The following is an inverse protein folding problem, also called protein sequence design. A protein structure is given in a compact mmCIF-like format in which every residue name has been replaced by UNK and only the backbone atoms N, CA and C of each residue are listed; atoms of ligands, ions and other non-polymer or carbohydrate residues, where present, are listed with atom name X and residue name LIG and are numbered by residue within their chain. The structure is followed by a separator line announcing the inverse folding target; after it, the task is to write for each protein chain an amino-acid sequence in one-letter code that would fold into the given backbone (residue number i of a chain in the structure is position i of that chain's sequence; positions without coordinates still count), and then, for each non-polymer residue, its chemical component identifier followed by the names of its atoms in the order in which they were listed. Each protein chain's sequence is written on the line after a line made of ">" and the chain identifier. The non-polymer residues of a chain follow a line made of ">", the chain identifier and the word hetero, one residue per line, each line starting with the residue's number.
data_IF_222662903304
#
_entry.id   IF_222662903304
#
_cell.length_a   1.000
_cell.length_b   1.000
_cell.length_c   1.000
_cell.angle_alpha   90.00
_cell.angle_beta   90.00
_cell.angle_gamma   90.00
#
_symmetry.space_group_name_H-M   'P 1'
#
loop_
_entity.id
_entity.type
_entity.pdbx_description
1 polymer ?
#
# COMPACT_ATOMS: atom_id res chain seq x y z
N UNK A 1 -6.56 -13.27 -21.96
CA UNK A 1 -5.50 -12.56 -21.38
C UNK A 1 -6.22 -11.62 -20.45
N UNK A 2 -6.01 -11.28 -19.48
CA UNK A 2 -6.12 -10.26 -18.06
C UNK A 2 -6.59 -9.08 -18.76
N UNK A 3 -7.26 -8.48 -18.58
CA UNK A 3 -7.69 -6.97 -18.55
C UNK A 3 -6.76 -5.84 -17.56
N UNK A 4 -5.98 -7.00 -16.67
CA UNK A 4 -5.00 -6.15 -16.06
C UNK A 4 -4.12 -7.02 -15.38
N UNK A 5 -2.81 -6.39 -15.01
CA UNK A 5 -1.39 -6.62 -15.21
C UNK A 5 -0.99 -6.85 -13.45
N UNK A 6 -1.89 -7.65 -13.05
CA UNK A 6 -1.41 -7.86 -11.98
C UNK A 6 -0.31 -8.54 -11.04
N UNK A 7 0.55 -8.95 -12.08
CA UNK A 7 2.00 -9.54 -11.48
C UNK A 7 2.80 -8.40 -11.70
N UNK A 8 2.52 -6.85 -12.39
CA UNK A 8 2.57 -5.79 -12.40
C UNK A 8 2.82 -4.74 -11.12
N UNK A 9 1.11 -5.15 -10.40
CA UNK A 9 0.63 -4.47 -8.76
C UNK A 9 1.62 -5.61 -8.05
N UNK A 10 1.72 -6.82 -8.06
CA UNK A 10 2.38 -7.35 -7.03
C UNK A 10 3.99 -6.94 -6.86
N UNK A 11 4.44 -6.57 -8.39
CA UNK A 11 5.90 -6.09 -8.44
C UNK A 11 6.28 -4.16 -7.72
N UNK A 12 4.40 -3.92 -7.99
CA UNK A 12 4.87 -2.66 -7.53
C UNK A 12 4.93 -2.28 -5.63
N UNK A 13 3.81 -3.26 -5.26
CA UNK A 13 3.33 -3.62 -3.96
C UNK A 13 4.62 -3.86 -3.02
N UNK A 14 5.38 -4.63 -3.84
CA UNK A 14 6.72 -5.01 -3.38
C UNK A 14 7.72 -4.21 -3.24
N UNK A 15 7.96 -3.17 -4.34
CA UNK A 15 8.82 -1.98 -4.09
C UNK A 15 8.23 -0.95 -3.14
N UNK A 16 6.61 -0.84 -3.15
CA UNK A 16 6.37 0.14 -1.66
C UNK A 16 6.66 -0.49 -0.89
N UNK A 17 6.65 -1.66 -0.25
CA UNK A 17 6.84 -2.47 0.94
C UNK A 17 8.40 -2.42 1.40
N UNK A 18 9.41 -2.11 0.21
CA UNK A 18 10.88 -2.05 0.62
C UNK A 18 10.87 -0.70 0.54
N UNK A 19 10.27 0.23 -0.12
CA UNK A 19 10.51 1.74 0.33
C UNK A 19 10.14 1.88 1.83
N UNK A 20 8.99 1.36 2.37
CA UNK A 20 8.62 1.63 3.74
C UNK A 20 9.54 1.13 4.49
N UNK A 21 9.98 -0.02 4.69
CA UNK A 21 11.14 -0.90 5.41
C UNK A 21 12.37 0.12 5.70
N UNK A 22 13.00 0.79 4.28
CA UNK A 22 13.61 1.69 4.20
C UNK A 22 13.80 2.68 4.93
N UNK A 23 12.41 3.50 5.08
CA UNK A 23 11.97 4.20 5.58
C UNK A 23 11.86 4.47 7.35
N UNK A 24 11.49 3.24 7.59
CA UNK A 24 10.77 2.92 8.90
C UNK A 24 12.73 2.62 9.71
N UNK A 25 14.12 1.95 8.56
CA UNK A 25 15.04 1.83 9.30
C UNK A 25 16.01 2.80 9.52
N UNK A 26 15.48 4.13 8.54
CA UNK A 26 16.49 5.03 8.42
C UNK A 26 16.01 6.39 8.89
N UNK A 27 17.14 6.88 9.99
CA UNK A 27 16.64 8.60 10.27
C UNK A 27 16.45 9.42 9.28
N UNK A 28 15.98 9.09 7.81
CA UNK A 28 16.42 9.83 6.53
C UNK A 28 15.28 10.51 6.54
N UNK A 29 15.07 12.18 6.06
CA UNK A 29 14.64 13.37 5.41
C UNK A 29 13.17 12.66 5.25
N UNK A 30 12.01 13.48 5.61
CA UNK A 30 10.96 13.63 5.14
C UNK A 30 10.50 13.46 3.51
N UNK A 31 11.37 14.01 2.73
CA UNK A 31 11.62 13.46 1.55
C UNK A 31 11.31 12.02 0.95
N UNK A 32 11.71 11.31 1.85
CA UNK A 32 11.58 10.12 0.95
C UNK A 32 9.81 9.81 1.08
N UNK A 33 9.09 10.27 2.03
CA UNK A 33 7.88 10.09 2.41
C UNK A 33 6.63 10.57 1.74
N UNK A 34 6.92 11.61 1.28
CA UNK A 34 6.32 12.95 0.04
C UNK A 34 6.07 12.02 -1.40
N UNK A 35 6.39 10.91 -1.64
CA UNK A 35 6.68 9.84 -2.94
C UNK A 35 5.39 8.98 -2.68
N UNK A 36 4.77 8.66 -1.10
CA UNK A 36 3.89 7.99 -0.67
C UNK A 36 2.11 8.23 -1.02
N UNK A 37 2.33 9.82 -0.65
CA UNK A 37 0.91 10.05 -0.24
C UNK A 37 0.00 10.58 -1.34
N UNK A 38 0.35 10.18 -2.48
CA UNK A 38 -0.51 10.91 -3.50
C UNK A 38 -0.44 10.42 -5.11
N UNK A 39 0.99 9.60 -5.43
CA UNK A 39 0.83 9.16 -6.83
C UNK A 39 1.79 7.79 -6.98
N UNK A 40 1.73 7.14 -6.25
CA UNK A 40 2.65 5.68 -6.36
C UNK A 40 1.84 5.19 -7.44
N UNK A 41 3.35 4.15 -8.65
CA UNK A 41 2.32 3.51 -9.40
C UNK A 41 1.60 2.42 -9.12
N UNK A 42 1.64 2.08 -7.80
CA UNK A 42 0.67 0.81 -7.17
C UNK A 42 -0.63 1.67 -6.85
N UNK A 43 -0.72 2.49 -6.44
CA UNK A 43 -2.19 3.71 -6.47
C UNK A 43 -2.78 3.57 -7.28
N UNK A 44 -1.83 3.90 -8.78
CA UNK A 44 -2.32 3.93 -10.17
C UNK A 44 -3.66 2.80 -10.54
N UNK A 45 -2.50 1.71 -10.38
CA UNK A 45 -2.81 0.06 -10.48
C UNK A 45 -3.93 -0.03 -10.02
N UNK A 46 -4.29 -0.15 -8.45
CA UNK A 46 -5.07 -0.30 -7.46
C UNK A 46 -6.40 0.56 -8.07
N UNK A 47 -6.41 1.87 -8.36
CA UNK A 47 -7.23 3.11 -8.61
C UNK A 47 -8.04 2.45 -10.23
N UNK A 48 -7.25 1.81 -11.41
CA UNK A 48 -7.60 1.40 -12.53
C UNK A 48 -8.09 -0.12 -12.21
N UNK A 49 -8.04 -0.93 -11.04
CA UNK A 49 -8.78 -2.44 -10.75
C UNK A 49 -10.46 -1.62 -10.10
N UNK A 50 -9.98 -0.67 -9.68
CA UNK A 50 -11.00 -0.53 -8.79
C UNK A 50 -12.64 0.25 -9.78
N UNK A 51 -11.79 0.85 -11.10
CA UNK A 51 -12.69 1.74 -11.80
C UNK A 51 -13.23 0.86 -12.48
N UNK A 52 -12.61 -0.24 -12.64
CA UNK A 52 -13.22 -1.23 -13.91
C UNK A 52 -14.15 -2.35 -13.18
N UNK A 53 -14.23 -2.31 -12.23
CA UNK A 53 -14.55 -3.28 -11.09
C UNK A 53 -15.34 -2.60 -10.17
N UNK A 54 -16.26 -1.51 -10.17
CA UNK A 54 -16.96 -0.81 -9.20
C UNK A 54 -17.48 -1.64 -8.36
N UNK A 55 -18.36 -2.48 -8.82
CA UNK A 55 -19.32 -3.21 -8.03
C UNK A 55 -18.79 -4.64 -7.38
N UNK A 56 -17.19 -4.82 -7.85
CA UNK A 56 -16.81 -5.88 -7.05
C UNK A 56 -16.28 -6.10 -5.70
N UNK A 57 -16.74 -6.48 -4.33
CA UNK A 57 -16.24 -6.40 -3.13
C UNK A 57 -14.74 -6.54 -3.23
N UNK A 58 -14.10 -6.99 -3.66
CA UNK A 58 -13.20 -7.71 -3.97
C UNK A 58 -11.84 -5.67 -3.83
N UNK A 59 -12.57 -5.85 -5.14
CA UNK A 59 -11.44 -4.22 -5.98
C UNK A 59 -12.30 -3.38 -4.87
N UNK A 60 -13.34 -3.04 -3.91
CA UNK A 60 -13.84 -2.79 -3.36
C UNK A 60 -13.02 -2.45 -2.14
N UNK A 61 -12.96 -3.50 -1.45
CA UNK A 61 -11.81 -3.79 -0.75
C UNK A 61 -10.35 -3.90 -0.47
N UNK A 62 -9.61 -3.71 -1.88
CA UNK A 62 -8.26 -3.38 -2.50
C UNK A 62 -8.37 -2.16 -2.31
N UNK A 63 -9.44 -1.22 -2.84
CA UNK A 63 -8.95 0.62 -2.33
C UNK A 63 -8.89 0.88 -0.99
N UNK A 64 -10.05 -0.24 -0.18
CA UNK A 64 -10.05 0.61 1.05
C UNK A 64 -8.70 0.30 1.72
N UNK A 65 -8.37 -1.06 1.76
CA UNK A 65 -6.92 -1.36 2.25
C UNK A 65 -5.83 -0.60 1.31
N UNK A 66 -5.74 -0.30 0.04
CA UNK A 66 -4.48 0.51 -0.70
C UNK A 66 -4.78 2.30 0.40
N UNK A 67 -6.22 2.78 0.52
CA UNK A 67 -6.38 3.65 1.64
C UNK A 67 -5.72 3.88 2.89
N UNK A 68 -5.86 2.37 3.17
CA UNK A 68 -5.11 2.28 5.06
C UNK A 68 -4.16 2.29 5.24
N UNK A 69 -3.55 1.91 3.52
CA UNK A 69 -2.15 1.64 3.68
C UNK A 69 -1.07 3.23 3.87
N UNK A 70 -1.83 4.11 3.11
CA UNK A 70 -1.75 5.49 2.84
C UNK A 70 -1.79 6.09 4.51
N UNK A 71 -2.89 5.65 5.39
CA UNK A 71 -3.16 6.85 6.21
C UNK A 71 -2.31 6.09 7.64
N UNK A 72 -1.74 4.83 7.24
CA UNK A 72 -0.48 4.41 8.70
C UNK A 72 0.60 5.03 8.16
N UNK A 73 0.46 5.02 6.57
CA UNK A 73 1.75 5.71 6.58
C UNK A 73 2.06 7.15 7.02
N UNK A 74 1.09 7.97 6.62
CA UNK A 74 1.20 9.46 7.27
C UNK A 74 1.47 8.96 8.89
N UNK A 75 0.49 8.55 9.41
CA UNK A 75 0.47 8.49 11.09
C UNK A 75 2.43 8.27 11.51
N UNK A 76 2.84 7.22 10.70
CA UNK A 76 4.37 7.34 11.06
C UNK A 76 4.71 8.24 10.58
N UNK A 77 4.74 8.75 9.69
CA UNK A 77 5.58 10.08 9.47
C UNK A 77 5.30 11.41 10.11
N UNK A 78 3.94 11.23 10.71
CA UNK A 78 3.86 12.20 11.81
C UNK A 78 4.35 12.24 12.80
N UNK A 79 4.49 10.57 13.60
CA UNK A 79 4.99 9.92 15.24
C UNK A 79 6.69 10.35 14.99
N UNK A 80 7.33 10.22 13.37
CA UNK A 80 8.69 10.32 13.26
C UNK A 80 9.24 11.78 13.52
N UNK A 81 7.85 13.06 12.76
CA UNK A 81 8.38 14.00 12.68
C UNK A 81 8.40 14.62 14.14
N UNK A 82 7.13 14.27 15.07
CA UNK A 82 7.06 15.19 16.37
C UNK A 82 8.25 14.66 16.81
N UNK A 83 9.38 14.08 16.65
CA UNK A 83 9.90 13.59 17.48
C UNK A 83 9.55 12.32 18.87
N UNK A 84 8.58 11.50 18.52
CA UNK A 84 8.04 10.39 19.24
C UNK A 84 9.12 9.76 19.30
N UNK A 85 10.14 9.45 19.60
CA UNK A 85 10.84 7.94 19.53
C UNK A 85 10.58 6.87 19.61
N UNK A 86 9.34 6.71 20.10
CA UNK A 86 8.33 5.58 19.88
C UNK A 86 7.30 5.27 19.16
N UNK A 87 8.34 5.11 17.70
CA UNK A 87 7.21 4.36 16.66
C UNK A 87 6.40 2.99 17.83
N UNK A 88 4.77 2.67 17.52
CA UNK A 88 4.40 1.79 17.92
C UNK A 88 4.72 0.40 17.65
N UNK A 89 4.86 -0.57 18.12
CA UNK A 89 5.05 -1.74 17.74
C UNK A 89 3.46 -1.81 16.85
N UNK A 90 2.31 -2.00 16.98
CA UNK A 90 1.41 -2.58 16.74
C UNK A 90 0.88 -1.49 15.57
N UNK A 91 1.91 -0.42 15.31
CA UNK A 91 1.38 0.44 13.73
C UNK A 91 2.38 -0.21 12.74
N UNK A 92 3.65 -0.87 13.04
CA UNK A 92 4.80 -1.43 12.15
C UNK A 92 3.66 -3.14 12.12
N UNK A 93 2.77 -3.72 13.01
CA UNK A 93 2.83 -4.83 12.94
C UNK A 93 1.40 -4.55 12.01
N UNK A 94 0.76 -3.54 11.90
CA UNK A 94 -0.68 -3.25 10.97
C UNK A 94 -0.35 -3.18 9.86
N UNK A 95 1.22 -2.27 9.70
CA UNK A 95 1.42 -2.16 8.06
C UNK A 95 1.78 -3.00 7.37
N UNK A 96 2.37 -4.38 8.28
CA UNK A 96 3.02 -5.89 7.71
C UNK A 96 1.71 -6.92 7.59
N UNK A 97 0.41 -6.00 7.95
CA UNK A 97 -0.72 -6.84 7.63
C UNK A 97 -1.85 -6.47 6.82
N UNK A 98 -1.29 -5.02 6.49
CA UNK A 98 -2.35 -4.58 5.18
C UNK A 98 -1.33 -4.81 3.99
N UNK A 99 -0.43 -4.40 4.10
CA UNK A 99 0.60 -5.11 2.36
C UNK A 99 0.32 -7.07 2.27
N UNK A 100 0.11 -7.56 3.52
CA UNK A 100 -0.55 -9.30 3.62
C UNK A 100 -1.53 -9.40 2.71
N UNK A 101 -2.92 -8.59 3.51
CA UNK A 101 -4.17 -8.21 2.81
C UNK A 101 -4.17 -7.47 0.88
N UNK A 102 -3.49 -6.86 1.27
CA UNK A 102 -3.43 -6.12 -0.68
C UNK A 102 -3.02 -7.75 -1.56
N UNK A 103 -1.85 -7.76 -1.01
CA UNK A 103 -1.23 -9.51 -1.63
C UNK A 103 -2.52 -10.64 -1.77
N UNK A 104 -2.69 -10.80 -0.93
CA UNK A 104 -3.90 -11.45 -1.02
C UNK A 104 -5.44 -11.29 -1.73
N UNK A 105 -5.21 -10.30 -1.59
CA UNK A 105 -6.80 -9.48 -2.42
C UNK A 105 -6.37 -9.39 -4.06
N UNK A 106 -5.06 -9.14 -4.38
CA UNK A 106 -4.52 -8.78 -5.68
C UNK A 106 -4.56 -10.68 -6.31
N UNK A 107 -4.28 -11.69 -5.90
CA UNK A 107 -4.47 -13.13 -5.58
C UNK A 107 -5.95 -13.64 -6.03
N UNK A 108 -6.55 -13.05 -5.40
CA UNK A 108 -8.01 -13.02 -5.54
C UNK A 108 -8.54 -13.01 -6.88
N UNK A 109 -8.42 -11.19 -6.80
CA UNK A 109 -8.89 -10.48 -8.11
C UNK A 109 -8.47 -11.42 -9.28
N UNK A 110 -7.15 -11.25 -9.51
CA UNK A 110 -6.70 -12.32 -10.47
C UNK A 110 -6.70 -13.64 -10.96
N UNK A 111 -7.17 -14.03 -10.11
CA UNK A 111 -8.47 -15.35 -9.97
C UNK A 111 -9.83 -15.32 -10.93
N UNK A 112 -10.21 -14.11 -10.09
CA UNK A 112 -12.21 -13.77 -10.32
C UNK A 112 -12.09 -12.91 -11.90
N UNK A 113 -11.07 -12.09 -12.47
CA UNK A 113 -10.91 -11.72 -13.64
C UNK A 113 -10.05 -11.74 -14.72
N UNK A 114 -9.61 -13.54 -14.57
CA UNK A 114 -8.85 -14.07 -15.66
C UNK A 114 -9.87 -15.22 -16.09
#
# INVERSE_FOLDING_TARGET
>A
MSKHDFESAITKLISLKNSFDVFLKNNASQDSFEKIESDTEFGKAVAEIFNENKDNPNAKNLDFQYKKLIQIANDIQHLKTVNDNTLPDWLEDELEAVFKKIKDLLAILEKELN
#
